data_IF_427572734711
#
_entry.id   IF_427572734711
#
_cell.length_a   1.000
_cell.length_b   1.000
_cell.length_c   1.000
_cell.angle_alpha   90.00
_cell.angle_beta   90.00
_cell.angle_gamma   90.00
#
_symmetry.space_group_name_H-M   'P 1'
#
loop_
_entity.id
_entity.type
_entity.pdbx_description
1 polymer ?
#
# COMPACT_ATOMS: atom_id res chain seq x y z
N UNK A 1 7.14 -19.09 10.58
CA UNK A 1 7.63 -18.72 9.35
C UNK A 1 7.76 -17.72 9.61
N UNK A 2 9.37 -17.19 9.06
CA UNK A 2 9.64 -15.40 9.23
C UNK A 2 9.06 -15.05 7.65
N UNK A 3 8.50 -13.61 8.00
CA UNK A 3 7.86 -12.97 6.95
C UNK A 3 9.25 -11.91 6.43
N UNK A 4 9.68 -11.83 5.27
CA UNK A 4 10.64 -10.78 4.95
C UNK A 4 10.02 -9.31 4.75
N UNK A 5 10.18 -8.71 6.40
CA UNK A 5 9.31 -7.06 6.06
C UNK A 5 10.72 -6.15 5.36
N UNK A 6 9.88 -5.19 4.72
CA UNK A 6 11.07 -4.44 3.49
C UNK A 6 10.49 -3.24 3.92
N UNK A 7 10.76 -2.02 4.42
CA UNK A 7 10.39 -0.52 3.17
C UNK A 7 10.85 -0.53 1.79
N UNK A 8 10.00 0.51 1.71
CA UNK A 8 10.17 0.40 0.09
C UNK A 8 10.83 1.24 -0.36
N UNK A 9 12.24 0.96 0.35
CA UNK A 9 13.36 2.25 0.18
C UNK A 9 14.26 2.54 -0.73
N UNK A 10 14.47 0.84 -1.46
CA UNK A 10 16.25 1.16 -2.02
C UNK A 10 16.08 0.12 -3.19
N UNK A 11 16.28 -0.21 -4.47
CA UNK A 11 17.36 -1.02 -5.27
C UNK A 11 17.17 -2.43 -5.31
N UNK A 12 17.81 -2.21 -3.83
CA UNK A 12 18.68 -3.82 -3.54
C UNK A 12 17.74 -4.03 -2.76
N UNK A 13 17.37 -3.49 -1.53
CA UNK A 13 15.92 -4.50 -0.68
C UNK A 13 14.57 -4.86 -2.24
N UNK A 14 14.50 -4.30 -3.28
CA UNK A 14 13.71 -5.16 -4.20
C UNK A 14 14.14 -6.55 -4.74
N UNK A 15 15.60 -6.28 -5.03
CA UNK A 15 16.24 -7.40 -5.70
C UNK A 15 16.09 -8.93 -4.50
N UNK A 16 16.50 -7.82 -3.45
CA UNK A 16 16.35 -8.95 -2.19
C UNK A 16 14.72 -9.91 -2.02
N UNK A 17 13.76 -9.04 -2.31
CA UNK A 17 12.40 -9.50 -2.18
C UNK A 17 12.05 -10.04 -3.30
N UNK A 18 12.58 -10.00 -4.52
CA UNK A 18 11.91 -10.45 -5.78
C UNK A 18 13.19 -12.23 -4.92
N UNK A 19 14.22 -11.92 -5.23
CA UNK A 19 14.54 -13.56 -4.89
C UNK A 19 14.29 -14.19 -3.40
N UNK A 20 13.84 -13.50 -2.81
CA UNK A 20 13.03 -13.97 -1.55
C UNK A 20 11.85 -14.72 -2.18
N UNK A 21 10.90 -14.08 -2.69
CA UNK A 21 9.56 -15.04 -3.71
C UNK A 21 9.54 -16.17 -4.22
N UNK A 22 10.88 -15.81 -4.90
CA UNK A 22 10.90 -16.81 -5.99
C UNK A 22 11.51 -18.37 -5.13
N UNK A 23 12.18 -18.06 -4.32
CA UNK A 23 13.07 -19.20 -3.29
C UNK A 23 11.54 -19.65 -2.65
N UNK A 24 10.11 -18.71 -2.55
CA UNK A 24 8.86 -19.39 -1.98
C UNK A 24 8.97 -18.66 -0.55
N UNK A 25 9.92 -17.45 -0.14
CA UNK A 25 9.55 -17.03 0.99
C UNK A 25 8.40 -15.95 1.02
N UNK A 26 7.84 -15.73 2.14
CA UNK A 26 6.29 -14.39 1.96
C UNK A 26 7.72 -13.18 2.00
N UNK A 27 6.98 -12.36 1.51
CA UNK A 27 7.35 -10.98 1.39
C UNK A 27 6.26 -10.02 1.65
N UNK A 28 6.54 -8.67 3.05
CA UNK A 28 5.81 -7.70 3.09
C UNK A 28 6.55 -6.49 2.48
N UNK A 29 5.59 -6.01 2.01
CA UNK A 29 6.26 -4.58 1.43
C UNK A 29 5.42 -3.43 2.43
N UNK A 30 5.42 -2.55 3.30
CA UNK A 30 5.46 -1.96 3.96
C UNK A 30 5.06 -0.06 3.11
N UNK A 31 3.64 0.63 3.74
CA UNK A 31 3.94 1.79 2.46
C UNK A 31 3.24 3.08 3.56
N UNK A 32 3.89 4.13 3.58
CA UNK A 32 3.10 5.18 4.53
C UNK A 32 1.96 5.37 3.74
N UNK A 33 1.79 4.77 2.71
CA UNK A 33 0.97 5.83 1.83
C UNK A 33 1.62 5.95 0.33
N UNK A 34 0.71 5.81 -0.48
CA UNK A 34 1.14 6.08 -2.21
C UNK A 34 1.22 7.64 -2.56
N UNK A 35 2.43 7.63 -3.37
CA UNK A 35 3.41 9.00 -3.77
C UNK A 35 3.47 8.29 -5.19
N UNK A 36 3.71 9.01 -6.37
CA UNK A 36 4.23 8.66 -8.17
C UNK A 36 5.34 7.82 -7.93
N UNK A 37 6.39 7.86 -6.97
CA UNK A 37 7.40 7.18 -6.28
C UNK A 37 6.71 5.85 -5.99
N UNK A 38 6.27 5.34 -5.16
CA UNK A 38 5.66 4.15 -4.68
C UNK A 38 5.60 3.67 -5.53
N UNK A 39 4.28 4.36 -6.67
CA UNK A 39 3.29 3.88 -8.01
C UNK A 39 4.54 3.04 -8.55
N UNK A 40 5.25 4.01 -9.33
CA UNK A 40 6.18 3.72 -10.21
C UNK A 40 7.23 2.11 -9.71
N UNK A 41 7.18 2.24 -8.62
CA UNK A 41 7.74 1.29 -7.92
C UNK A 41 7.33 0.28 -7.63
N UNK A 42 5.79 -0.02 -7.02
CA UNK A 42 5.31 -1.02 -6.96
C UNK A 42 4.94 -1.44 -8.59
N UNK A 43 4.94 -0.57 -9.72
CA UNK A 43 4.98 -1.20 -11.30
C UNK A 43 5.92 -2.44 -11.48
N UNK A 44 6.68 -1.53 -11.49
CA UNK A 44 8.29 -2.12 -11.89
C UNK A 44 8.53 -3.71 -10.80
N UNK A 45 8.72 -3.81 -9.58
CA UNK A 45 8.39 -4.54 -8.92
C UNK A 45 7.54 -5.85 -9.81
N UNK A 46 6.10 -5.41 -9.74
CA UNK A 46 5.18 -6.34 -10.19
C UNK A 46 5.49 -7.46 -11.51
N UNK A 47 6.02 -5.85 -12.62
CA UNK A 47 6.76 -6.27 -13.69
C UNK A 47 7.62 -7.25 -14.40
N UNK A 48 8.83 -7.20 -13.17
CA UNK A 48 9.94 -8.13 -13.04
C UNK A 48 9.37 -9.46 -12.15
N UNK A 49 8.68 -9.52 -10.96
CA UNK A 49 7.79 -10.62 -10.19
C UNK A 49 7.11 -11.34 -11.42
N UNK A 50 6.47 -10.80 -12.56
CA UNK A 50 5.69 -11.45 -12.96
C UNK A 50 6.17 -12.28 -14.40
N UNK A 51 7.42 -11.22 -14.73
CA UNK A 51 8.59 -11.76 -16.05
C UNK A 51 9.27 -13.38 -15.57
N UNK A 52 9.63 -12.89 -14.35
CA UNK A 52 10.19 -14.26 -13.95
C UNK A 52 9.28 -15.24 -13.49
N UNK A 53 8.55 -15.30 -13.43
CA UNK A 53 7.28 -16.32 -13.69
C UNK A 53 6.70 -16.70 -15.14
N UNK A 54 7.26 -16.11 -16.30
CA UNK A 54 6.44 -16.54 -17.60
C UNK A 54 4.97 -15.62 -17.47
N UNK A 55 4.79 -14.43 -16.65
CA UNK A 55 3.13 -14.04 -16.37
C UNK A 55 3.48 -12.60 -16.87
N UNK A 56 4.45 -12.08 -17.72
CA UNK A 56 4.30 -10.37 -18.08
C UNK A 56 3.47 -10.12 -18.29
N UNK A 57 2.49 -10.56 -19.03
CA UNK A 57 1.00 -10.13 -19.70
C UNK A 57 0.09 -9.53 -18.41
N UNK A 58 0.20 -10.06 -17.12
CA UNK A 58 -0.64 -9.93 -16.27
C UNK A 58 -0.15 -8.98 -15.40
N UNK A 59 0.87 -8.05 -15.77
CA UNK A 59 1.48 -7.15 -14.74
C UNK A 59 1.18 -5.93 -14.81
N UNK A 60 0.19 -4.98 -16.27
CA UNK A 60 -0.39 -4.68 -16.13
C UNK A 60 -2.18 -4.55 -15.39
N UNK A 61 -2.60 -5.60 -15.39
CA UNK A 61 -3.83 -5.76 -14.50
C UNK A 61 -4.07 -5.74 -13.12
N UNK A 62 -2.48 -6.72 -13.00
CA UNK A 62 -2.10 -6.85 -11.33
C UNK A 62 -1.95 -5.05 -10.85
N UNK A 63 -1.37 -4.89 -11.51
CA UNK A 63 -0.80 -3.28 -11.03
C UNK A 63 -1.94 -2.15 -10.66
N UNK A 64 -2.74 -2.20 -11.85
CA UNK A 64 -4.34 -1.79 -11.74
C UNK A 64 -4.98 -2.09 -10.42
N UNK A 65 -5.04 -3.55 -10.18
CA UNK A 65 -5.68 -3.63 -8.83
C UNK A 65 -5.26 -3.78 -7.81
N UNK A 66 -3.89 -3.46 -7.66
CA UNK A 66 -2.85 -3.51 -6.28
C UNK A 66 -3.27 -2.20 -5.84
N UNK A 67 -3.14 -1.11 -7.01
CA UNK A 67 -3.25 0.47 -6.89
C UNK A 67 -4.25 1.28 -6.63
N UNK A 68 -5.50 0.52 -7.11
CA UNK A 68 -6.67 0.55 -6.33
C UNK A 68 -7.15 0.23 -4.62
N UNK A 69 -6.41 -1.36 -4.78
CA UNK A 69 -6.70 -1.63 -3.35
C UNK A 69 -5.40 -0.78 -2.56
N UNK A 70 -4.50 -0.33 -2.85
CA UNK A 70 -3.70 0.53 -1.99
C UNK A 70 -4.36 1.98 -1.72
N UNK A 71 -4.90 2.24 -3.34
CA UNK A 71 -5.78 3.84 -2.79
C UNK A 71 -6.63 4.02 -1.91
N UNK A 72 -7.36 2.37 -1.55
CA UNK A 72 -8.11 2.46 -0.44
C UNK A 72 -8.39 2.79 0.45
N UNK A 73 -6.91 1.60 0.92
CA UNK A 73 -6.10 1.50 2.33
C UNK A 73 -5.56 2.83 2.75
N UNK A 74 -5.59 3.48 1.76
CA UNK A 74 -4.83 4.57 2.48
C UNK A 74 -5.69 5.73 2.52
N UNK A 75 -7.06 5.96 1.84
CA UNK A 75 -8.16 6.57 2.02
C UNK A 75 -8.34 6.11 3.26
N UNK A 76 -8.49 5.12 3.32
CA UNK A 76 -8.95 4.72 4.65
C UNK A 76 -8.24 5.04 6.24
N UNK A 77 -7.22 4.75 6.20
CA UNK A 77 -6.01 5.55 6.99
C UNK A 77 -6.19 6.64 6.97
N UNK A 78 -6.20 7.77 6.16
CA UNK A 78 -6.31 9.13 5.78
C UNK A 78 -8.08 9.53 7.08
N UNK A 79 -9.06 9.03 6.41
CA UNK A 79 -9.83 9.20 7.23
C UNK A 79 -9.96 8.98 8.97
N UNK A 80 -9.08 7.83 9.72
CA UNK A 80 -9.22 7.51 10.61
C UNK A 80 -8.23 8.89 11.26
N UNK A 81 -6.93 8.86 10.82
CA UNK A 81 -6.32 10.59 11.37
C UNK A 81 -7.21 11.68 11.37
N UNK A 82 -7.68 11.48 10.63
CA UNK A 82 -8.18 13.08 9.83
C UNK A 82 -10.15 13.21 11.12
N UNK A 83 -10.38 12.16 11.37
CA UNK A 83 -11.51 11.93 12.51
C UNK A 83 -10.74 12.49 13.71
N UNK A 84 -9.60 11.36 13.52
CA UNK A 84 -9.07 11.79 15.16
C UNK A 84 -8.77 13.35 15.57
N UNK A 85 -7.95 13.84 14.16
CA UNK A 85 -7.40 15.51 14.34
C UNK A 85 -8.71 16.44 14.96
N UNK A 86 -10.13 16.24 14.10
CA UNK A 86 -10.94 16.51 13.93
C UNK A 86 -12.21 16.48 15.44
N UNK A 87 -11.25 15.31 16.19
CA UNK A 87 -11.73 15.29 17.70
C UNK A 87 -13.41 14.83 17.68
N UNK A 88 -13.51 13.83 17.01
CA UNK A 88 -14.60 13.16 16.08
C UNK A 88 -14.63 11.56 15.59
N UNK A 89 -15.00 11.10 17.36
CA UNK A 89 -15.63 9.29 17.55
C UNK A 89 -15.97 8.53 16.13
N UNK A 90 -15.37 7.27 16.35
CA UNK A 90 -15.41 6.84 14.47
C UNK A 90 -16.81 6.44 14.96
N UNK A 91 -17.64 6.25 16.03
CA UNK A 91 -18.99 5.73 16.18
C UNK A 91 -20.37 6.48 16.05
N UNK A 92 -19.81 7.76 16.19
CA UNK A 92 -20.40 8.90 15.42
C UNK A 92 -20.94 9.46 14.37
N UNK A 93 -21.93 8.99 13.96
CA UNK A 93 -22.41 8.91 12.76
C UNK A 93 -22.61 10.03 11.96
N UNK A 94 -23.29 10.76 12.72
CA UNK A 94 -23.44 12.46 12.44
C UNK A 94 -22.15 12.84 11.96
N UNK A 95 -21.60 13.00 13.28
CA UNK A 95 -20.38 13.79 13.19
C UNK A 95 -19.30 13.38 12.33
N UNK A 96 -19.03 11.83 11.91
CA UNK A 96 -18.58 11.04 10.68
C UNK A 96 -18.92 11.71 9.73
N UNK A 97 -20.28 11.90 9.22
CA UNK A 97 -21.00 12.60 8.14
C UNK A 97 -21.20 13.97 7.96
N UNK A 98 -20.69 15.02 9.04
CA UNK A 98 -19.94 16.24 8.98
C UNK A 98 -18.52 16.70 8.74
N UNK A 99 -17.67 15.63 9.13
CA UNK A 99 -16.48 15.96 9.18
C UNK A 99 -15.96 15.50 7.68
N UNK A 100 -16.34 14.77 6.79
CA UNK A 100 -16.28 14.10 5.63
C UNK A 100 -16.71 15.34 4.25
N UNK A 101 -17.66 16.16 5.04
CA UNK A 101 -17.69 16.96 3.74
C UNK A 101 -16.35 17.92 3.97
N UNK A 102 -15.21 17.78 4.47
CA UNK A 102 -14.33 18.68 4.79
C UNK A 102 -12.63 17.84 4.17
N UNK A 103 -13.09 16.80 3.79
CA UNK A 103 -12.20 16.01 3.54
C UNK A 103 -11.76 15.65 2.41
N UNK A 104 -12.42 16.07 1.64
CA UNK A 104 -11.60 16.43 0.28
C UNK A 104 -10.37 18.02 -0.05
N UNK A 105 -10.94 18.62 0.58
CA UNK A 105 -10.09 19.98 0.35
C UNK A 105 -8.98 19.92 1.94
N UNK A 106 -9.10 19.47 2.90
CA UNK A 106 -8.32 19.21 4.04
C UNK A 106 -7.35 18.06 3.57
N UNK A 107 -7.64 17.23 3.39
CA UNK A 107 -6.93 15.69 3.23
C UNK A 107 -6.26 15.38 1.61
N UNK A 108 -7.55 15.18 1.01
CA UNK A 108 -6.85 14.82 -0.21
C UNK A 108 -6.65 15.60 -1.15
N UNK A 109 -6.74 17.20 -1.28
CA UNK A 109 -6.34 18.43 -2.16
C UNK A 109 -4.47 18.39 -1.05
N UNK A 110 -4.14 18.21 -0.20
CA UNK A 110 -3.03 18.33 0.47
C UNK A 110 -2.32 16.92 0.91
N UNK A 111 -2.39 16.06 -0.47
CA UNK A 111 -2.29 14.37 -0.01
C UNK A 111 -0.89 14.27 1.06
N UNK A 112 -0.07 14.92 -0.21
CA UNK A 112 1.69 14.99 -0.12
C UNK A 112 1.75 15.66 1.68
N UNK A 113 1.00 16.72 2.21
CA UNK A 113 1.80 16.95 3.46
C UNK A 113 0.96 15.89 4.78
N UNK A 114 -0.22 15.35 4.19
CA UNK A 114 -0.92 14.33 5.27
C UNK A 114 -0.72 13.29 5.34
N UNK A 115 0.57 12.86 4.15
CA UNK A 115 1.35 11.57 3.90
C UNK A 115 2.49 11.75 5.66
N UNK A 116 2.84 12.67 5.55
CA UNK A 116 3.34 12.40 6.80
C UNK A 116 2.95 12.08 7.88
N UNK A 117 1.63 12.70 8.13
CA UNK A 117 0.76 12.34 9.38
C UNK A 117 0.37 10.60 9.11
N UNK A 118 0.76 10.26 7.71
CA UNK A 118 0.38 8.75 7.64
C UNK A 118 2.05 8.17 9.00
N UNK A 119 2.46 8.53 8.54
CA UNK A 119 4.12 8.13 9.80
C UNK A 119 3.65 8.01 10.76
N UNK A 120 3.24 9.43 11.48
CA UNK A 120 3.20 9.89 12.57
C UNK A 120 2.50 8.92 13.27
N UNK A 121 1.64 8.52 12.75
CA UNK A 121 0.58 7.81 13.94
C UNK A 121 0.44 6.41 13.14
N UNK A 122 1.66 5.50 12.94
CA UNK A 122 2.12 4.30 12.76
C UNK A 122 1.07 4.11 11.50
N UNK A 123 0.73 4.11 11.19
CA UNK A 123 -0.35 3.90 9.60
C UNK A 123 -0.06 3.58 8.56
N UNK A 124 0.18 2.24 8.64
CA UNK A 124 0.74 2.00 7.27
C UNK A 124 0.00 0.75 6.79
N UNK A 125 -0.26 0.13 4.81
CA UNK A 125 -0.81 0.14 4.19
C UNK A 125 0.47 -1.64 3.83
N UNK A 126 -0.25 -2.65 4.04
CA UNK A 126 0.77 -4.01 4.08
C UNK A 126 0.35 -4.38 2.77
N UNK A 127 1.19 -4.71 1.86
CA UNK A 127 1.39 -5.50 0.73
C UNK A 127 1.69 -6.62 0.99
N UNK A 128 1.47 -8.27 0.93
CA UNK A 128 1.63 -9.44 1.47
C UNK A 128 1.99 -10.01 -0.06
N UNK A 129 2.97 -10.70 0.20
CA UNK A 129 3.38 -11.61 -1.27
C UNK A 129 3.87 -13.10 -0.91
N UNK A 130 2.86 -13.88 -2.05
CA UNK A 130 3.38 -15.25 -1.57
C UNK A 130 3.11 -16.48 -2.74
N UNK A 131 4.60 -16.82 -3.29
CA UNK A 131 4.34 -18.14 -4.17
C UNK A 131 3.96 -19.03 -3.63
N UNK A 132 2.83 -19.60 -3.74
CA UNK A 132 2.63 -21.23 -2.69
C UNK A 132 1.68 -22.45 -3.44
N UNK A 133 2.36 -23.20 -4.02
CA UNK A 133 2.09 -24.05 -4.72
C UNK A 133 1.57 -23.66 -6.26
N UNK A 134 2.55 -22.86 -7.07
CA UNK A 134 2.53 -22.11 -7.55
C UNK A 134 1.04 -21.29 -8.35
N UNK A 135 0.58 -20.73 -7.12
CA UNK A 135 0.15 -19.85 -6.75
C UNK A 135 0.79 -18.59 -6.51
N UNK A 136 0.60 -17.34 -7.69
CA UNK A 136 1.02 -16.13 -6.44
C UNK A 136 -0.07 -15.69 -5.80
N UNK A 137 -0.11 -15.37 -4.35
CA UNK A 137 -1.07 -14.53 -3.71
C UNK A 137 0.20 -13.52 -3.52
N UNK A 138 -1.35 -12.46 -3.59
CA UNK A 138 -0.94 -10.87 -3.44
C UNK A 138 -2.50 -10.16 -2.43
N UNK A 139 -1.74 -10.17 -1.51
CA UNK A 139 -2.79 -9.73 -0.34
C UNK A 139 -2.45 -7.81 0.21
N UNK A 140 -3.62 -6.80 0.56
CA UNK A 140 -3.35 -5.32 0.57
C UNK A 140 -4.16 -5.05 1.82
#
# INVERSE_FOLDING_TARGET
MYVFVLPFETHKERGDALKALLDGQPVRIIFPGLVDREVNELSDFLYRLLSELDLAFLSEPSFVIAKELISNASKANAKRIYLLQEGVPIENEEGYRKAMRGFAGKVLERWDEFRKEHKKNDHYIHMFFQLKDKHLHIEV
#
